data_IF_968757880782
#
_entry.id   IF_968757880782
#
_cell.length_a   1.000
_cell.length_b   1.000
_cell.length_c   1.000
_cell.angle_alpha   90.00
_cell.angle_beta   90.00
_cell.angle_gamma   90.00
#
_symmetry.space_group_name_H-M   'P 1'
#
loop_
_entity.id
_entity.type
_entity.pdbx_description
1 polymer ?
#
# COMPACT_ATOMS: atom_id res chain seq x y z
N UNK A 1 14.87 23.07 41.05
CA UNK A 1 14.31 21.77 40.25
C UNK A 1 13.35 22.39 39.21
N UNK A 2 13.92 22.26 37.67
CA UNK A 2 13.40 22.93 36.70
C UNK A 2 12.42 21.64 35.97
N UNK A 3 11.36 21.71 35.97
CA UNK A 3 10.95 20.20 35.47
C UNK A 3 11.18 20.29 33.64
N UNK A 4 12.03 19.14 33.65
CA UNK A 4 12.26 18.59 32.20
C UNK A 4 10.89 18.92 31.26
N UNK A 5 10.59 19.80 30.08
CA UNK A 5 9.66 19.73 29.23
C UNK A 5 9.70 18.07 28.88
N UNK A 6 8.37 17.55 28.98
CA UNK A 6 8.07 16.27 28.17
C UNK A 6 8.46 16.19 26.77
N UNK A 7 8.50 17.22 25.95
CA UNK A 7 8.85 17.46 24.43
C UNK A 7 10.51 17.30 24.58
N UNK A 8 11.01 17.05 26.06
CA UNK A 8 12.59 16.68 25.49
C UNK A 8 12.89 16.04 25.79
N UNK A 9 11.92 14.73 26.54
CA UNK A 9 12.30 13.70 27.40
C UNK A 9 12.13 12.59 26.49
N UNK A 10 10.97 13.31 25.27
CA UNK A 10 10.56 12.28 23.93
C UNK A 10 11.68 12.65 23.21
N UNK A 11 12.17 13.53 23.49
CA UNK A 11 13.42 13.98 21.92
C UNK A 11 14.58 13.58 22.25
N UNK A 12 15.07 13.24 23.50
CA UNK A 12 16.03 12.40 24.21
C UNK A 12 16.29 10.71 23.70
N UNK A 13 14.46 10.43 24.18
CA UNK A 13 13.95 9.06 23.80
C UNK A 13 14.44 8.53 21.75
N UNK A 14 13.83 9.70 21.34
CA UNK A 14 13.68 9.36 19.46
C UNK A 14 15.27 9.49 19.53
N UNK A 15 16.26 10.40 19.46
CA UNK A 15 17.57 10.31 19.16
C UNK A 15 18.62 10.49 20.12
N UNK A 16 18.44 9.87 21.31
CA UNK A 16 19.20 9.47 22.13
C UNK A 16 19.82 11.16 22.99
N UNK A 17 20.72 10.61 24.17
CA UNK A 17 21.27 11.82 24.90
C UNK A 17 22.21 12.81 24.46
N UNK A 18 22.55 12.72 23.23
CA UNK A 18 23.05 13.65 22.53
C UNK A 18 22.42 14.43 21.36
N UNK A 19 21.14 14.44 21.31
CA UNK A 19 20.60 15.26 21.02
C UNK A 19 20.75 14.64 18.92
N UNK A 20 20.13 15.75 18.33
CA UNK A 20 19.67 15.20 16.75
C UNK A 20 21.02 14.89 16.23
N UNK A 21 21.46 13.93 15.50
CA UNK A 21 22.35 13.38 14.96
C UNK A 21 22.53 14.04 13.79
N UNK A 22 23.14 15.26 13.44
CA UNK A 22 23.95 16.00 11.87
C UNK A 22 23.35 15.08 10.72
N UNK A 23 23.34 13.68 10.58
CA UNK A 23 22.81 12.69 9.73
C UNK A 23 22.21 12.61 9.48
N UNK A 24 20.69 12.83 10.53
CA UNK A 24 19.84 11.93 10.30
C UNK A 24 19.10 11.98 8.74
N UNK A 25 19.13 10.90 8.28
CA UNK A 25 18.15 10.86 6.85
C UNK A 25 16.97 11.26 7.00
N UNK A 26 16.05 11.05 7.77
CA UNK A 26 14.54 11.41 7.83
C UNK A 26 14.77 13.15 7.58
N UNK A 27 15.96 13.65 8.37
CA UNK A 27 15.80 14.96 8.39
C UNK A 27 16.15 15.27 7.13
N UNK A 28 16.96 14.77 6.85
CA UNK A 28 17.65 15.57 5.34
C UNK A 28 16.41 14.90 4.34
N UNK A 29 16.23 14.13 4.10
CA UNK A 29 15.18 13.82 2.93
C UNK A 29 13.80 14.70 3.52
N UNK A 30 13.49 15.08 4.52
CA UNK A 30 12.27 16.26 4.78
C UNK A 30 12.71 17.45 4.17
N UNK A 31 13.72 18.12 4.50
CA UNK A 31 14.68 19.40 3.75
C UNK A 31 14.29 18.91 2.49
N UNK A 32 14.92 18.32 1.80
CA UNK A 32 15.55 17.94 0.35
C UNK A 32 14.17 18.35 -0.38
N UNK A 33 13.14 17.54 0.25
CA UNK A 33 11.82 17.62 -0.32
C UNK A 33 10.59 18.16 -0.14
N UNK A 34 10.98 19.44 0.55
CA UNK A 34 10.57 20.86 0.85
C UNK A 34 10.42 22.13 -0.74
N UNK A 35 9.41 22.72 -0.60
CA UNK A 35 9.28 23.23 -1.96
C UNK A 35 9.59 24.90 -1.21
N UNK A 36 10.73 25.58 -2.02
CA UNK A 36 10.53 26.75 -1.57
C UNK A 36 9.97 28.19 -2.40
N UNK A 37 9.68 29.14 -2.84
CA UNK A 37 9.45 29.57 -3.95
C UNK A 37 10.79 30.48 -4.36
N UNK A 38 11.66 30.44 -4.11
CA UNK A 38 13.00 30.71 -4.90
C UNK A 38 13.50 29.62 -5.50
N UNK A 39 13.55 28.64 -5.50
CA UNK A 39 13.52 27.01 -5.96
C UNK A 39 12.57 26.37 -6.81
N UNK A 40 11.50 26.56 -6.33
CA UNK A 40 10.12 26.43 -7.26
C UNK A 40 10.30 26.48 -8.98
N UNK A 41 10.76 27.61 -9.22
CA UNK A 41 11.14 28.15 -10.52
C UNK A 41 11.76 26.94 -11.67
N UNK A 42 12.86 26.69 -10.79
CA UNK A 42 13.88 25.46 -11.43
C UNK A 42 13.25 24.18 -11.61
N UNK A 43 12.55 23.71 -10.50
CA UNK A 43 11.67 22.73 -11.01
C UNK A 43 10.15 22.44 -11.38
N UNK A 44 9.72 23.92 -11.31
CA UNK A 44 8.58 23.92 -12.53
C UNK A 44 8.89 23.56 -13.76
N UNK A 45 10.11 23.82 -14.30
CA UNK A 45 10.36 23.47 -16.20
C UNK A 45 9.94 22.29 -16.33
N UNK A 46 10.31 20.67 -15.48
CA UNK A 46 9.78 19.75 -16.21
C UNK A 46 8.11 19.56 -15.66
N UNK A 47 7.40 20.33 -15.31
CA UNK A 47 5.93 20.13 -14.68
C UNK A 47 5.31 21.06 -15.89
N UNK A 48 5.94 22.00 -16.74
CA UNK A 48 5.17 22.73 -17.75
C UNK A 48 5.85 22.01 -18.68
N UNK A 49 6.88 21.21 -19.01
CA UNK A 49 6.94 20.11 -20.22
C UNK A 49 6.14 19.30 -20.15
N UNK A 50 5.64 18.40 -19.10
CA UNK A 50 4.25 17.48 -18.41
C UNK A 50 3.51 18.11 -18.82
N UNK A 51 3.00 19.19 -18.53
CA UNK A 51 1.44 19.59 -18.72
C UNK A 51 1.34 19.87 -20.05
N UNK A 52 2.31 20.20 -20.80
CA UNK A 52 2.13 19.92 -22.66
C UNK A 52 2.06 18.66 -23.28
N UNK A 53 2.36 17.78 -22.09
CA UNK A 53 2.20 16.65 -22.93
C UNK A 53 0.89 15.52 -22.14
N UNK A 54 0.12 15.88 -22.43
CA UNK A 54 -1.38 15.19 -21.59
C UNK A 54 -1.04 13.14 -21.72
N UNK A 55 -0.48 13.05 -22.91
CA UNK A 55 -0.58 11.69 -23.44
C UNK A 55 0.60 11.02 -22.30
N UNK A 56 1.48 11.55 -22.26
CA UNK A 56 2.69 11.37 -21.36
C UNK A 56 2.27 10.98 -20.14
N UNK A 57 1.34 11.52 -19.58
CA UNK A 57 0.44 11.48 -18.11
C UNK A 57 -0.42 10.14 -18.20
N UNK A 58 -1.27 10.39 -19.30
CA UNK A 58 -2.35 9.00 -19.71
C UNK A 58 -1.36 7.99 -19.29
N UNK A 59 -0.84 7.73 -20.48
CA UNK A 59 0.13 6.67 -20.20
C UNK A 59 1.06 5.71 -19.22
N UNK A 60 1.45 7.19 -18.51
CA UNK A 60 1.95 6.60 -17.07
C UNK A 60 0.86 6.50 -16.11
N UNK A 61 -0.69 6.98 -16.22
CA UNK A 61 -1.75 7.24 -15.47
C UNK A 61 -2.22 5.39 -15.71
N UNK A 62 -2.04 5.06 -16.48
CA UNK A 62 -2.68 3.77 -17.42
C UNK A 62 -1.45 2.46 -16.93
N UNK A 63 0.11 2.98 -16.67
CA UNK A 63 0.75 2.14 -16.58
C UNK A 63 0.02 1.09 -15.14
N UNK A 64 0.18 -0.44 -15.09
CA UNK A 64 -0.16 -1.00 -14.19
C UNK A 64 1.09 -2.55 -14.55
N UNK A 65 1.68 -3.46 -13.68
CA UNK A 65 2.15 -4.67 -14.32
C UNK A 65 1.04 -5.37 -14.70
N UNK A 66 1.24 -5.62 -15.59
CA UNK A 66 0.43 -6.63 -16.65
C UNK A 66 0.94 -8.36 -16.54
N UNK A 67 0.32 -8.99 -16.32
CA UNK A 67 0.96 -10.55 -15.93
C UNK A 67 -0.43 -11.43 -16.84
N UNK A 68 -0.45 -10.91 -17.59
CA UNK A 68 -2.01 -11.53 -18.61
C UNK A 68 -1.63 -12.71 -19.05
N UNK A 69 -0.35 -13.19 -19.60
CA UNK A 69 0.19 -14.56 -20.02
C UNK A 69 0.00 -15.62 -18.47
N UNK A 70 -0.07 -15.16 -17.82
CA UNK A 70 -0.13 -15.54 -16.43
C UNK A 70 -1.65 -16.27 -15.94
N UNK A 71 -2.09 -17.61 -15.47
CA UNK A 71 -3.07 -18.14 -14.91
C UNK A 71 -3.70 -17.13 -13.98
N UNK A 72 -4.90 -17.15 -13.69
CA UNK A 72 -5.20 -15.78 -13.11
C UNK A 72 -7.28 -16.00 -12.66
N UNK A 73 -7.53 -15.31 -11.37
CA UNK A 73 -9.10 -15.57 -11.27
C UNK A 73 -9.66 -14.07 -11.61
N UNK A 74 -10.96 -14.50 -12.40
CA UNK A 74 -11.31 -12.91 -12.43
C UNK A 74 -11.97 -12.39 -11.44
N UNK A 75 -12.57 -11.18 -10.80
CA UNK A 75 -12.96 -10.94 -9.43
C UNK A 75 -14.52 -10.31 -10.16
N UNK A 76 -15.18 -11.09 -8.84
CA UNK A 76 -16.54 -10.41 -9.13
C UNK A 76 -16.95 -8.66 -8.46
N UNK A 77 -17.46 -7.97 -9.36
CA UNK A 77 -17.60 -6.67 -8.88
C UNK A 77 -18.92 -5.90 -8.50
N UNK A 78 -18.65 -5.23 -7.44
CA UNK A 78 -20.23 -4.74 -7.26
C UNK A 78 -20.67 -5.22 -5.87
N UNK A 79 -19.62 -6.29 -5.01
CA UNK A 79 -20.16 -7.03 -4.15
C UNK A 79 -20.04 -6.56 -2.94
N UNK A 80 -19.47 -5.51 -2.62
CA UNK A 80 -19.28 -4.55 -1.35
C UNK A 80 -21.28 -4.45 -0.92
N UNK A 81 -20.99 -4.72 0.86
CA UNK A 81 -22.96 -4.16 0.93
C UNK A 81 -23.35 -2.82 1.10
N UNK A 82 -24.19 -2.37 0.69
CA UNK A 82 -24.56 -0.99 1.31
C UNK A 82 -24.45 -0.61 2.89
N UNK A 83 -23.11 -0.31 3.35
CA UNK A 83 -23.26 0.16 5.00
C UNK A 83 -23.25 2.07 4.44
N UNK A 84 -23.75 2.54 5.57
CA UNK A 84 -23.29 4.33 5.42
C UNK A 84 -21.99 4.33 6.05
N UNK A 85 -21.73 5.53 5.29
CA UNK A 85 -20.04 6.21 5.48
C UNK A 85 -19.39 6.00 7.03
N UNK A 86 -20.84 6.38 7.94
CA UNK A 86 -20.35 6.98 9.42
C UNK A 86 -20.43 5.42 9.59
N UNK A 87 -21.22 4.69 9.40
CA UNK A 87 -21.73 3.63 10.32
C UNK A 87 -19.69 2.36 9.74
N UNK A 88 -19.36 2.45 8.76
CA UNK A 88 -18.54 2.19 8.34
C UNK A 88 -17.42 2.86 9.29
N UNK A 89 -16.99 4.49 9.19
CA UNK A 89 -16.05 4.87 10.15
C UNK A 89 -16.10 4.46 11.45
N UNK A 90 -16.85 4.21 11.94
CA UNK A 90 -17.34 4.13 13.73
C UNK A 90 -16.95 2.65 13.47
N UNK A 91 -16.89 1.52 12.11
CA UNK A 91 -16.83 -0.06 12.74
C UNK A 91 -15.57 -0.47 12.48
N UNK A 92 -15.26 0.19 11.89
CA UNK A 92 -13.49 0.49 11.64
C UNK A 92 -12.37 0.37 12.88
N UNK A 93 -11.72 -0.84 12.73
CA UNK A 93 -10.65 -1.23 14.03
C UNK A 93 -9.01 -1.78 13.09
N UNK A 94 -8.69 -1.67 13.40
CA UNK A 94 -7.48 -2.01 13.22
C UNK A 94 -7.21 -3.12 14.25
N UNK A 95 -7.55 -4.43 13.91
CA UNK A 95 -8.03 -5.59 14.34
C UNK A 95 -6.81 -7.12 13.81
N UNK A 96 -6.42 -7.78 14.72
CA UNK A 96 -5.60 -9.05 14.00
C UNK A 96 -6.55 -10.12 14.15
N UNK A 97 -6.47 -11.05 12.98
CA UNK A 97 -7.46 -12.03 13.07
C UNK A 97 -6.89 -12.93 14.50
N UNK A 98 -8.40 -13.89 14.96
CA UNK A 98 -7.60 -14.30 16.13
C UNK A 98 -7.64 -15.96 16.07
N UNK A 99 -7.84 -15.92 14.71
CA UNK A 99 -7.66 -17.39 13.75
C UNK A 99 -7.58 -17.68 12.59
N UNK A 100 -7.06 -18.65 12.54
CA UNK A 100 -7.09 -18.52 10.73
C UNK A 100 -8.68 -19.09 10.15
N UNK A 101 -9.33 -18.18 9.96
CA UNK A 101 -10.94 -18.96 8.97
C UNK A 101 -10.54 -18.55 7.42
N UNK A 102 -11.13 -19.08 6.69
CA UNK A 102 -11.03 -18.94 5.14
C UNK A 102 -11.58 -17.43 4.88
N UNK A 103 -10.93 -17.10 3.84
CA UNK A 103 -12.00 -15.58 3.07
C UNK A 103 -12.16 -16.33 2.11
N UNK A 104 -13.44 -15.39 1.07
CA UNK A 104 -13.65 -16.16 -0.29
C UNK A 104 -12.81 -15.21 -0.80
N UNK A 105 -12.95 -15.59 -2.16
CA UNK A 105 -12.77 -14.77 -2.97
C UNK A 105 -13.10 -13.41 -3.58
N UNK A 106 -14.58 -13.78 -3.19
CA UNK A 106 -15.42 -12.62 -3.81
C UNK A 106 -15.35 -11.78 -2.18
N UNK A 107 -15.32 -11.96 -1.50
CA UNK A 107 -15.17 -10.91 -0.43
C UNK A 107 -13.43 -10.27 -0.73
N UNK A 108 -12.21 -10.66 -0.93
CA UNK A 108 -10.91 -10.88 -1.27
C UNK A 108 -11.39 -9.61 -2.50
N UNK A 109 -11.92 -10.17 -3.44
CA UNK A 109 -12.53 -9.14 -4.59
C UNK A 109 -13.09 -7.40 -4.25
N UNK A 110 -14.07 -7.77 -3.42
CA UNK A 110 -15.09 -6.72 -3.17
C UNK A 110 -13.34 -5.49 -2.44
N UNK A 111 -13.03 -6.53 -1.73
CA UNK A 111 -11.86 -5.56 -0.60
C UNK A 111 -10.92 -4.80 -1.37
N UNK A 112 -10.45 -5.44 -2.33
CA UNK A 112 -9.52 -4.79 -4.02
C UNK A 112 -10.21 -4.29 -4.93
N UNK A 113 -11.39 -4.04 -4.90
CA UNK A 113 -12.52 -3.29 -5.68
C UNK A 113 -12.23 -1.91 -5.07
N UNK A 114 -12.55 -2.06 -3.90
CA UNK A 114 -12.71 -0.63 -2.71
C UNK A 114 -10.94 -0.25 -2.85
N UNK A 115 -10.07 -0.94 -2.45
CA UNK A 115 -8.61 -0.51 -2.31
C UNK A 115 -8.52 0.38 -3.81
N UNK A 116 -8.43 0.07 -4.90
CA UNK A 116 -7.51 0.55 -5.99
C UNK A 116 -8.33 -0.13 -7.76
N UNK A 117 -9.29 -0.35 -7.52
CA UNK A 117 -9.95 -0.23 -8.90
C UNK A 117 -9.48 0.82 -9.70
N UNK A 118 -10.23 0.64 -10.88
CA UNK A 118 -9.47 1.73 -12.09
C UNK A 118 -10.40 1.72 -12.99
N UNK A 119 -11.28 2.44 -13.09
CA UNK A 119 -11.84 2.90 -14.40
C UNK A 119 -11.12 3.15 -15.53
N UNK A 120 -11.92 3.96 -16.61
CA UNK A 120 -11.27 4.08 -17.73
C UNK A 120 -10.18 6.04 -17.19
N UNK A 121 -10.54 6.81 -16.64
CA UNK A 121 -10.40 7.96 -16.18
C UNK A 121 -9.86 8.11 -14.31
N UNK A 122 -10.13 7.22 -13.93
CA UNK A 122 -9.78 7.25 -11.89
C UNK A 122 -9.67 5.86 -11.36
N UNK A 123 -8.77 6.22 -10.61
CA UNK A 123 -8.90 5.22 -9.74
C UNK A 123 -9.49 5.84 -8.16
N UNK A 124 -9.90 4.37 -6.97
CA UNK A 124 -11.00 4.86 -6.21
C UNK A 124 -10.15 5.22 -5.14
N UNK A 125 -8.94 5.76 -5.47
CA UNK A 125 -8.25 6.47 -4.46
C UNK A 125 -8.04 7.42 -5.40
N UNK A 126 -7.48 9.12 -4.32
CA UNK A 126 -6.69 10.35 -4.97
C UNK A 126 -5.14 9.54 -5.09
N UNK A 127 -4.70 10.26 -6.60
CA UNK A 127 -3.43 9.96 -6.89
C UNK A 127 -2.68 11.33 -7.32
N UNK A 128 -1.49 11.90 -6.78
CA UNK A 128 -0.98 12.89 -7.09
C UNK A 128 -0.81 13.01 -8.62
N UNK A 129 -1.03 14.05 -9.59
CA UNK A 129 -1.26 13.97 -11.07
C UNK A 129 -2.02 12.75 -11.70
N UNK A 130 -2.93 11.90 -10.94
CA UNK A 130 -3.07 10.93 -11.37
C UNK A 130 -2.20 9.76 -12.28
N UNK A 131 -0.96 10.09 -11.60
CA UNK A 131 0.53 8.92 -11.95
C UNK A 131 0.16 7.47 -11.22
N UNK A 132 -0.54 7.38 -10.36
CA UNK A 132 -1.00 6.11 -9.47
C UNK A 132 0.14 4.81 -9.75
N UNK A 133 1.08 5.23 -9.14
CA UNK A 133 2.44 4.44 -8.29
C UNK A 133 2.65 3.46 -7.97
N UNK A 134 1.64 2.85 -7.33
CA UNK A 134 1.33 1.77 -6.48
C UNK A 134 1.24 0.39 -7.24
N UNK A 135 1.03 -0.91 -6.88
CA UNK A 135 1.11 -2.07 -7.46
C UNK A 135 0.62 -2.44 -5.89
N UNK A 136 -0.52 -3.41 -6.42
CA UNK A 136 -1.57 -4.27 -5.30
C UNK A 136 -0.87 -5.65 -5.52
N UNK A 137 -0.44 -6.27 -4.27
CA UNK A 137 -0.28 -8.06 -4.08
C UNK A 137 -0.79 -8.78 -2.98
N UNK A 138 -1.71 -9.85 -3.35
CA UNK A 138 -2.45 -10.21 -2.35
C UNK A 138 -1.17 -11.93 -2.17
N UNK A 139 -0.86 -12.02 -1.22
CA UNK A 139 -0.24 -13.40 -0.55
C UNK A 139 -1.69 -14.22 0.01
N UNK A 140 -2.41 -14.90 -0.56
CA UNK A 140 -3.28 -15.72 -0.46
C UNK A 140 -2.92 -16.57 0.42
N UNK A 141 -3.34 -17.43 1.27
CA UNK A 141 -2.98 -18.08 2.89
C UNK A 141 -4.16 -18.91 2.80
N UNK A 142 -5.23 -18.85 3.02
CA UNK A 142 -6.45 -19.59 3.10
C UNK A 142 -7.92 -18.74 2.55
N UNK A 143 -7.52 -18.65 1.03
CA UNK A 143 -8.47 -18.15 0.57
C UNK A 143 -9.40 -19.11 -0.36
N UNK A 144 -10.83 -19.20 -0.36
CA UNK A 144 -11.40 -19.72 -1.35
C UNK A 144 -12.20 -19.38 -2.55
N UNK A 145 -11.60 -20.45 -3.29
CA UNK A 145 -11.27 -20.05 -4.52
C UNK A 145 -10.32 -19.69 -5.47
N UNK A 146 -9.47 -19.82 -4.47
CA UNK A 146 -7.72 -19.45 -5.12
C UNK A 146 -7.03 -20.45 -4.01
N UNK A 147 -5.70 -20.57 -5.12
CA UNK A 147 -4.71 -21.64 -4.68
C UNK A 147 -3.80 -20.71 -3.57
N UNK A 148 -2.65 -21.34 -2.42
CA UNK A 148 -2.44 -20.87 -1.80
C UNK A 148 -0.88 -20.27 -2.75
N UNK A 149 -0.83 -19.02 -3.10
CA UNK A 149 0.02 -18.15 -3.73
C UNK A 149 -0.12 -16.99 -3.82
N UNK A 150 1.08 -16.44 -4.08
CA UNK A 150 0.90 -14.89 -4.65
C UNK A 150 0.84 -14.46 -5.85
N UNK A 151 -0.03 -13.35 -5.51
CA UNK A 151 -1.04 -12.81 -6.79
C UNK A 151 -0.72 -11.36 -6.80
N UNK A 152 -0.87 -10.87 -8.49
CA UNK A 152 -0.64 -9.34 -8.63
C UNK A 152 -2.09 -9.19 -8.90
N UNK A 153 -2.69 -7.77 -8.66
CA UNK A 153 -4.21 -7.37 -8.69
C UNK A 153 -3.81 -6.09 -9.91
N UNK A 154 -4.60 -6.77 -11.13
CA UNK A 154 -5.20 -5.93 -12.08
C UNK A 154 -5.77 -5.00 -11.55
N UNK A 155 -6.16 -3.82 -11.73
CA UNK A 155 -6.74 -3.07 -11.23
C UNK A 155 -8.32 -2.44 -12.37
N UNK A 156 -7.52 -2.48 -13.68
CA UNK A 156 -8.28 -2.52 -14.89
C UNK A 156 -9.21 -3.45 -15.02
N UNK A 157 -8.79 -4.49 -15.03
CA UNK A 157 -9.28 -5.71 -15.31
C UNK A 157 -10.14 -6.56 -14.07
N UNK A 158 -9.84 -6.13 -13.05
CA UNK A 158 -10.16 -6.61 -11.68
C UNK A 158 -9.55 -8.17 -11.59
N UNK A 159 -8.99 -8.35 -11.94
CA UNK A 159 -7.98 -9.84 -12.15
C UNK A 159 -6.79 -10.33 -10.93
N UNK A 160 -6.79 -11.17 -10.63
CA UNK A 160 -5.60 -11.74 -9.94
C UNK A 160 -4.83 -12.25 -10.51
N UNK A 161 -3.38 -12.42 -11.16
CA UNK A 161 -2.42 -12.70 -11.74
C UNK A 161 -1.57 -13.79 -10.96
N UNK A 162 -1.90 -15.27 -11.12
CA UNK A 162 -0.74 -15.51 -10.05
C UNK A 162 0.77 -15.68 -10.26
N UNK A 163 1.57 -15.52 -9.68
CA UNK A 163 2.83 -15.05 -9.84
C UNK A 163 3.64 -16.46 -9.03
N UNK A 164 3.48 -17.09 -8.18
CA UNK A 164 3.99 -17.83 -7.67
C UNK A 164 3.43 -18.61 -6.38
N UNK A 165 3.80 -20.13 -6.68
CA UNK A 165 3.04 -20.74 -5.04
C UNK A 165 4.12 -20.28 -3.88
N UNK A 166 3.17 -20.50 -2.83
CA UNK A 166 3.77 -19.47 -0.76
C UNK A 166 3.78 -20.68 -0.21
N UNK A 167 4.99 -20.46 0.27
CA UNK A 167 5.36 -21.24 1.48
C UNK A 167 4.48 -20.53 2.88
N UNK A 168 3.97 -20.53 3.92
CA UNK A 168 3.74 -19.64 4.91
C UNK A 168 4.33 -19.46 5.66
N UNK A 169 5.32 -20.00 5.78
CA UNK A 169 6.38 -20.15 6.90
C UNK A 169 7.83 -18.63 6.34
N UNK A 170 7.64 -18.62 4.87
CA UNK A 170 8.06 -17.45 4.58
C UNK A 170 7.27 -16.40 4.56
N UNK A 171 6.37 -16.30 4.57
CA UNK A 171 5.31 -15.15 4.75
C UNK A 171 5.26 -14.77 6.19
N UNK A 172 5.28 -15.71 6.95
CA UNK A 172 5.00 -15.59 8.48
C UNK A 172 6.37 -14.85 8.87
N UNK A 173 7.56 -15.40 8.21
CA UNK A 173 9.18 -15.10 8.52
C UNK A 173 9.46 -13.62 8.15
N UNK A 174 8.47 -12.67 7.05
CA UNK A 174 8.19 -11.52 6.57
C UNK A 174 8.20 -10.70 7.50
N UNK A 175 7.46 -11.03 8.60
CA UNK A 175 7.07 -9.99 9.61
C UNK A 175 7.80 -9.70 11.02
N UNK A 176 7.84 -8.61 11.54
CA UNK A 176 8.61 -8.19 12.65
C UNK A 176 8.25 -9.33 13.80
N UNK A 177 6.59 -9.31 14.28
CA UNK A 177 5.42 -9.89 14.99
C UNK A 177 4.67 -11.14 14.06
N UNK A 178 5.37 -12.20 13.60
CA UNK A 178 4.95 -13.30 12.60
C UNK A 178 3.08 -13.66 13.27
N UNK A 179 2.89 -13.41 14.70
CA UNK A 179 1.41 -14.00 14.91
C UNK A 179 0.32 -13.68 13.78
N UNK A 180 0.30 -12.15 14.02
CA UNK A 180 -0.85 -11.98 12.91
C UNK A 180 -1.38 -12.53 11.24
N UNK A 181 0.03 -12.53 10.99
CA UNK A 181 0.19 -13.09 9.50
C UNK A 181 0.00 -14.58 9.41
N UNK A 182 0.65 -15.64 10.84
CA UNK A 182 0.07 -17.16 10.86
C UNK A 182 -1.59 -17.30 10.93
N UNK A 183 -2.22 -16.58 11.22
CA UNK A 183 -3.23 -16.79 11.56
C UNK A 183 -4.34 -15.98 10.25
N UNK A 184 -3.49 -15.30 9.50
CA UNK A 184 -4.08 -14.76 7.84
C UNK A 184 -4.96 -15.72 6.69
N UNK A 185 -6.00 -15.07 6.72
CA UNK A 185 -6.64 -15.72 5.35
C UNK A 185 -5.42 -15.13 4.21
N UNK A 186 -5.28 -13.60 4.36
CA UNK A 186 -4.82 -13.77 3.31
C UNK A 186 -3.54 -11.85 3.78
N UNK A 187 -2.94 -11.71 2.92
CA UNK A 187 -1.87 -10.45 3.23
C UNK A 187 -2.00 -9.99 2.57
N UNK A 188 -2.28 -8.57 2.25
CA UNK A 188 -2.30 -7.31 1.11
C UNK A 188 -1.14 -6.67 0.82
N UNK A 189 -0.15 -6.33 -0.08
CA UNK A 189 1.06 -5.75 0.06
C UNK A 189 0.99 -4.90 -0.86
N UNK A 190 1.07 -3.67 -0.32
CA UNK A 190 1.31 -2.43 -1.21
C UNK A 190 2.56 -2.30 -1.91
N UNK A 191 2.89 -1.74 -2.77
CA UNK A 191 4.34 -1.81 -3.23
C UNK A 191 4.17 -0.41 -3.70
N UNK A 192 5.33 0.33 -3.99
CA UNK A 192 5.21 1.64 -4.79
C UNK A 192 6.58 1.68 -5.87
N UNK A 193 6.10 2.01 -7.25
CA UNK A 193 6.72 2.33 -8.58
C UNK A 193 7.47 3.81 -8.10
N UNK A 194 8.32 3.53 -7.48
CA UNK A 194 8.63 5.47 -7.39
C UNK A 194 9.09 6.17 -8.46
N UNK A 195 9.37 6.05 -9.48
CA UNK A 195 9.84 6.35 -10.40
C UNK A 195 8.24 6.96 -11.40
N UNK A 196 7.19 6.56 -10.97
CA UNK A 196 6.06 6.95 -11.76
C UNK A 196 5.96 8.54 -10.95
N UNK A 197 6.03 8.93 -10.16
CA UNK A 197 5.80 9.90 -9.08
C UNK A 197 6.93 10.86 -9.35
N UNK A 198 8.47 10.22 -9.01
CA UNK A 198 9.44 11.07 -9.06
C UNK A 198 9.82 11.52 -10.48
N UNK A 199 9.51 10.80 -11.45
CA UNK A 199 9.94 11.48 -12.85
C UNK A 199 9.40 13.34 -12.66
N UNK A 200 7.86 13.13 -12.65
CA UNK A 200 7.01 14.82 -12.25
C UNK A 200 7.54 15.68 -11.15
N UNK A 201 8.05 14.67 -9.89
CA UNK A 201 7.70 15.79 -8.50
C UNK A 201 9.32 15.83 -8.19
N UNK A 202 10.08 14.68 -8.65
CA UNK A 202 11.55 14.59 -7.92
C UNK A 202 11.28 14.09 -6.55
N UNK A 203 11.70 14.13 -5.73
CA UNK A 203 11.83 14.15 -4.69
C UNK A 203 10.49 13.46 -3.71
N UNK A 204 9.99 14.93 -3.82
CA UNK A 204 8.58 15.07 -3.43
C UNK A 204 7.64 13.69 -4.18
N UNK A 205 8.01 13.30 -4.87
CA UNK A 205 7.12 11.74 -5.46
C UNK A 205 6.89 10.81 -4.52
N UNK A 206 8.52 10.77 -3.84
CA UNK A 206 8.27 9.99 -2.95
C UNK A 206 7.22 9.65 -1.80
N UNK A 207 6.95 10.81 -1.33
CA UNK A 207 5.93 11.30 -0.53
C UNK A 207 4.73 10.99 -0.46
N UNK A 208 4.35 11.48 -1.99
CA UNK A 208 3.03 11.29 -2.68
C UNK A 208 2.76 9.90 -2.89
N UNK A 209 3.46 9.20 -2.97
CA UNK A 209 3.72 7.39 -3.08
C UNK A 209 3.40 6.59 -1.64
N UNK A 210 3.97 7.20 -1.00
CA UNK A 210 3.84 7.13 0.88
C UNK A 210 2.04 7.47 1.07
N UNK A 211 1.52 9.01 0.89
CA UNK A 211 0.62 9.28 1.24
C UNK A 211 -0.65 8.68 0.65
N UNK A 212 -0.21 8.36 -1.00
CA UNK A 212 -1.53 7.25 -1.77
C UNK A 212 -1.80 6.23 -1.20
N UNK A 213 -0.21 5.51 -0.60
CA UNK A 213 -0.61 4.02 0.50
C UNK A 213 -1.35 4.27 1.16
N UNK A 214 -1.61 5.14 2.00
CA UNK A 214 -2.18 4.99 3.27
C UNK A 214 -3.74 5.62 2.77
N UNK A 215 -4.00 6.10 1.65
CA UNK A 215 -5.67 5.97 1.39
C UNK A 215 -6.01 4.64 0.36
N UNK A 216 -5.41 4.06 -0.38
CA UNK A 216 -5.45 2.24 -0.58
C UNK A 216 -5.45 1.45 0.99
N UNK A 217 -4.61 1.86 1.71
CA UNK A 217 -5.02 1.08 3.02
C UNK A 217 -6.24 1.33 3.81
N UNK A 218 -6.76 2.68 4.25
CA UNK A 218 -7.67 3.41 4.24
C UNK A 218 -8.81 2.17 3.72
N UNK A 219 -9.05 2.25 2.68
CA UNK A 219 -10.06 2.18 1.51
C UNK A 219 -10.05 0.10 2.16
N UNK A 220 -9.00 -0.16 2.10
CA UNK A 220 -9.10 -1.35 2.88
C UNK A 220 -9.48 -2.11 3.94
N UNK A 221 -9.74 -1.57 4.92
CA UNK A 221 -10.43 -1.40 6.23
C UNK A 221 -11.71 -0.87 6.56
N UNK A 222 -12.25 0.12 5.69
CA UNK A 222 -13.26 0.49 5.50
C UNK A 222 -13.76 -0.39 4.74
N UNK A 223 -13.59 -1.15 3.91
CA UNK A 223 -14.24 -2.39 3.30
C UNK A 223 -14.31 -3.54 4.19
N UNK A 224 -12.90 -3.48 4.66
CA UNK A 224 -12.96 -4.91 5.53
C UNK A 224 -13.97 -4.86 6.90
N UNK A 225 -14.34 -3.68 6.78
CA UNK A 225 -15.10 -3.43 8.53
C UNK A 225 -16.74 -3.54 7.88
N UNK A 226 -16.90 -3.22 6.97
CA UNK A 226 -18.41 -3.27 5.80
C UNK A 226 -18.68 -4.73 5.51
N UNK A 227 -17.49 -5.44 5.93
CA UNK A 227 -17.60 -7.22 5.65
C UNK A 227 -17.72 -7.45 6.74
N UNK A 228 -17.41 -7.09 7.59
CA UNK A 228 -17.59 -7.90 9.30
C UNK A 228 -16.04 -8.71 9.02
N UNK A 229 -14.89 -8.06 8.51
CA UNK A 229 -13.66 -9.15 8.50
C UNK A 229 -12.69 -8.47 9.46
N UNK A 230 -11.74 -8.71 10.11
CA UNK A 230 -10.87 -8.35 10.60
C UNK A 230 -9.15 -7.77 9.92
N UNK A 231 -9.20 -6.93 10.07
CA UNK A 231 -7.84 -6.29 8.72
C UNK A 231 -7.07 -5.49 10.06
N UNK A 232 -5.87 -5.93 9.80
CA UNK A 232 -4.55 -5.00 10.41
C UNK A 232 -3.51 -4.43 9.36
N UNK A 233 -3.86 -2.70 9.46
CA UNK A 233 -2.28 -2.46 9.01
C UNK A 233 -0.82 -2.92 9.62
N UNK A 234 -0.02 -3.27 9.05
CA UNK A 234 1.11 -3.39 9.99
C UNK A 234 2.26 -2.98 8.52
N UNK A 235 3.26 -2.25 9.56
CA UNK A 235 4.29 -1.61 8.99
C UNK A 235 5.81 -1.76 9.41
N UNK A 236 5.28 -3.43 10.35
CA UNK A 236 6.63 -4.22 11.09
C UNK A 236 6.81 -5.16 9.94
N UNK A 237 7.57 -5.41 8.87
CA UNK A 237 8.35 -5.88 8.03
C UNK A 237 9.53 -5.83 7.75
N UNK A 238 10.34 -7.39 7.49
CA UNK A 238 11.54 -7.05 6.82
C UNK A 238 11.74 -6.69 5.45
N UNK A 239 11.60 -5.60 4.89
CA UNK A 239 11.73 -5.05 3.39
C UNK A 239 11.94 -5.98 2.51
N UNK A 240 13.16 -6.61 2.58
CA UNK A 240 13.67 -7.27 1.37
C UNK A 240 13.23 -8.96 1.48
N UNK A 241 12.20 -9.56 2.54
CA UNK A 241 11.40 -10.40 2.54
C UNK A 241 9.89 -10.36 2.00
N UNK A 242 9.58 -9.17 2.41
CA UNK A 242 7.99 -8.93 1.78
C UNK A 242 8.26 -8.77 0.33
N UNK A 243 9.51 -8.09 -0.47
CA UNK A 243 9.57 -7.77 -1.23
C UNK A 243 9.98 -8.73 -2.33
N UNK A 244 10.69 -10.11 -1.84
CA UNK A 244 10.70 -11.31 -2.69
C UNK A 244 9.87 -12.36 -2.75
N UNK A 245 8.27 -12.07 -1.79
CA UNK A 245 7.42 -12.37 -1.73
C UNK A 245 6.50 -12.32 -2.61
N UNK A 246 6.71 -10.97 -3.61
CA UNK A 246 5.75 -10.06 -4.15
C UNK A 246 6.57 -9.86 -5.97
N UNK A 247 8.09 -10.28 -5.51
CA UNK A 247 8.79 -10.16 -7.03
C UNK A 247 9.62 -8.44 -7.43
N UNK A 248 9.14 -8.08 -6.34
CA UNK A 248 10.00 -6.66 -6.62
C UNK A 248 11.16 -6.90 -6.18
N UNK A 249 12.03 -5.70 -6.32
CA UNK A 249 13.49 -5.43 -6.45
C UNK A 249 14.18 -4.87 -5.11
N UNK A 250 13.28 -4.02 -4.45
CA UNK A 250 13.31 -3.13 -3.45
C UNK A 250 14.11 -1.97 -4.01
N UNK A 251 14.19 -1.58 -5.14
CA UNK A 251 14.59 -0.52 -5.99
C UNK A 251 13.56 0.28 -6.70
N UNK A 252 13.47 -0.10 -7.25
CA UNK A 252 12.59 0.14 -8.61
C UNK A 252 11.04 0.17 -8.48
N UNK A 253 10.38 -0.61 -7.71
CA UNK A 253 9.54 -1.45 -6.60
C UNK A 253 10.22 -1.76 -5.47
N UNK A 254 9.47 -1.27 -4.22
CA UNK A 254 9.49 -1.64 -3.02
C UNK A 254 7.84 -1.77 -1.96
N UNK A 255 7.93 -2.89 -1.27
CA UNK A 255 6.38 -2.90 -0.18
C UNK A 255 6.86 -1.60 0.18
N UNK A 256 5.83 -0.66 0.83
CA UNK A 256 5.30 0.23 1.67
C UNK A 256 4.69 0.49 2.83
N UNK A 257 3.39 -0.79 2.38
CA UNK A 257 2.75 -0.97 3.48
C UNK A 257 1.93 -2.50 3.41
N UNK A 258 1.62 -2.88 4.69
CA UNK A 258 0.80 -4.28 4.27
C UNK A 258 -0.14 -4.07 5.18
N UNK A 259 -1.43 -5.03 5.01
CA UNK A 259 -2.60 -5.52 5.29
C UNK A 259 -2.82 -7.20 5.44
N UNK A 260 -2.63 -7.64 6.96
CA UNK A 260 -3.65 -9.01 7.39
C UNK A 260 -4.54 -8.74 7.33
N UNK A 261 -5.02 -9.62 6.46
CA UNK A 261 -6.64 -10.02 6.69
C UNK A 261 -7.08 -10.97 7.21
N UNK A 262 -7.68 -11.58 7.91
CA UNK A 262 -8.66 -12.47 8.16
C UNK A 262 -9.93 -12.97 7.45
N UNK A 263 -10.66 -14.35 7.39
CA UNK A 263 -11.78 -14.70 7.20
C UNK A 263 -12.81 -14.14 8.34
N UNK A 264 -14.06 -14.31 8.31
CA UNK A 264 -15.31 -13.94 9.28
C UNK A 264 -15.00 -14.89 10.43
N UNK A 265 -15.58 -14.59 11.69
CA UNK A 265 -16.18 -14.96 13.04
C UNK A 265 -17.01 -15.97 12.65
#
# INVERSE_FOLDING_TARGET
MNAVSPTAEFASLVYGPTGVELDDAAEAFHESSRLYPRVAPRRLGTLLELARRPELQQTVARSSRTHGHRPGIELARGVLPHVGLADALAARRSSAPSERRSLSVRELGAVLEAAYAATAQRRTVPSAGALYPLELYVLALAVSGAQRAAFHYDPFTHRLACLDLLDPKLVAAAFVDPAPSERAAAVLVVTAMFWRSRFKYGLRGYRFALVEAGHVVQNVVLAAAALGLPALPVGGYYDCRLDALVGANGLDEASVYAVVLGGRA
#
